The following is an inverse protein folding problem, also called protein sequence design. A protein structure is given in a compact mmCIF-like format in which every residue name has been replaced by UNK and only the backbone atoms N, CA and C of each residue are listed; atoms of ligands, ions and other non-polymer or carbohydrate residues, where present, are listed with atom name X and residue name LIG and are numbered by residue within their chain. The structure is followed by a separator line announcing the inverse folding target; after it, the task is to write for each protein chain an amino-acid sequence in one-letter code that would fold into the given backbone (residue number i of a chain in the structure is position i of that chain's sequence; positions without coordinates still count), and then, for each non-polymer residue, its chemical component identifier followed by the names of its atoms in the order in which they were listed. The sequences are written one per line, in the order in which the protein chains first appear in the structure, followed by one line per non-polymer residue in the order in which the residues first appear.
data_IF_620676547847
#
_entry.id   IF_620676547847
#
_cell.length_a   1.000
_cell.length_b   1.000
_cell.length_c   1.000
_cell.angle_alpha   90.00
_cell.angle_beta   90.00
_cell.angle_gamma   90.00
#
_symmetry.space_group_name_H-M   'P 1'
#
loop_
_entity.id
_entity.type
_entity.pdbx_description
1 polymer ?
#
# COMPACT_ATOMS: atom_id res chain seq x y z
N UNK A 1 39.17 -1.74 -6.01
CA UNK A 1 37.96 -2.80 -5.76
C UNK A 1 37.13 -3.29 -7.04
N UNK A 2 37.64 -3.71 -7.59
CA UNK A 2 35.99 -3.78 -9.00
C UNK A 2 35.15 -4.82 -8.66
N UNK A 3 34.28 -3.91 -7.56
CA UNK A 3 32.68 -4.95 -7.30
C UNK A 3 31.84 -4.11 -6.66
N UNK A 4 31.94 -2.79 -6.54
CA UNK A 4 30.91 -1.79 -6.24
C UNK A 4 30.57 -1.40 -7.77
N UNK A 5 30.77 -1.36 -8.55
CA UNK A 5 30.21 -0.80 -10.20
C UNK A 5 29.37 -1.76 -10.42
N UNK A 6 29.27 -2.84 -10.15
CA UNK A 6 28.17 -3.92 -10.70
C UNK A 6 26.88 -3.82 -10.06
N UNK A 7 27.05 -3.28 -8.25
CA UNK A 7 25.79 -2.68 -7.71
C UNK A 7 25.41 -1.94 -8.04
N UNK A 8 26.16 -0.75 -8.50
CA UNK A 8 25.42 0.73 -9.17
C UNK A 8 24.54 0.61 -9.81
N UNK A 9 23.09 0.14 -9.87
CA UNK A 9 22.65 -0.03 -10.65
C UNK A 9 22.50 1.46 -11.33
N UNK A 10 23.19 1.81 -12.81
CA UNK A 10 23.19 3.00 -13.23
C UNK A 10 21.33 3.66 -13.17
N UNK A 11 21.73 4.92 -12.35
CA UNK A 11 20.44 5.48 -12.45
C UNK A 11 20.23 6.11 -13.49
N UNK A 12 19.10 5.85 -14.45
CA UNK A 12 18.58 6.10 -15.17
C UNK A 12 19.62 6.36 -16.69
N UNK A 13 19.29 5.06 -17.60
CA UNK A 13 19.17 5.06 -19.01
C UNK A 13 17.81 5.91 -18.86
N UNK A 14 17.71 6.74 -19.57
CA UNK A 14 16.74 7.44 -20.36
C UNK A 14 16.23 6.35 -21.65
N UNK A 15 15.59 5.35 -20.59
CA UNK A 15 14.82 4.52 -21.56
C UNK A 15 13.04 5.52 -22.01
N UNK A 16 12.62 5.45 -22.88
CA UNK A 16 11.15 5.62 -22.85
C UNK A 16 10.55 4.82 -22.33
N UNK A 17 10.23 4.60 -20.89
CA UNK A 17 9.76 3.18 -20.55
C UNK A 17 9.53 3.45 -19.06
N UNK A 18 8.52 3.05 -19.15
CA UNK A 18 7.72 3.21 -17.20
C UNK A 18 8.10 2.93 -16.45
N UNK A 19 8.68 4.23 -15.90
CA UNK A 19 9.09 4.32 -14.37
C UNK A 19 8.44 4.36 -12.98
N UNK A 20 8.07 3.31 -12.16
CA UNK A 20 7.57 3.13 -11.61
C UNK A 20 8.28 3.78 -10.33
N UNK A 21 8.47 4.42 -9.36
CA UNK A 21 8.94 4.49 -8.39
C UNK A 21 7.69 4.31 -7.22
N UNK A 22 8.04 2.90 -6.28
CA UNK A 22 6.97 2.51 -5.12
C UNK A 22 7.83 2.34 -3.72
N UNK A 23 7.65 3.43 -2.98
CA UNK A 23 8.32 3.50 -1.29
C UNK A 23 7.31 3.58 -0.24
N UNK A 24 7.64 2.75 0.46
CA UNK A 24 6.86 2.51 1.38
C UNK A 24 6.61 4.30 2.25
N UNK A 25 5.26 4.82 2.39
CA UNK A 25 5.51 6.03 2.92
C UNK A 25 5.13 6.15 4.75
N UNK A 26 4.30 4.95 5.13
CA UNK A 26 4.13 4.58 6.10
C UNK A 26 4.20 3.11 6.77
N UNK A 27 4.35 2.15 8.45
CA UNK A 27 4.63 1.05 8.27
C UNK A 27 3.85 0.89 9.54
N UNK A 28 2.72 -0.24 9.81
CA UNK A 28 2.20 -0.14 10.99
C UNK A 28 2.85 -2.39 11.66
N UNK A 29 2.90 -2.74 12.69
CA UNK A 29 2.67 -3.98 13.03
C UNK A 29 2.32 -4.63 14.40
N UNK A 30 1.33 -5.38 13.71
CA UNK A 30 0.99 -6.21 15.02
C UNK A 30 1.34 -7.87 14.88
N UNK A 31 0.93 -8.44 16.67
CA UNK A 31 1.04 -9.92 16.73
C UNK A 31 -0.23 -10.52 16.84
N UNK A 32 -0.29 -11.14 16.58
CA UNK A 32 -1.29 -12.27 17.42
C UNK A 32 -1.06 -13.53 17.74
N UNK A 33 -1.74 -14.46 18.46
CA UNK A 33 -1.09 -15.69 19.14
C UNK A 33 -0.32 -16.37 18.23
N UNK A 34 -0.75 -16.34 17.18
CA UNK A 34 -0.60 -17.20 15.81
C UNK A 34 0.86 -16.64 15.04
N UNK A 35 0.55 -15.64 15.02
CA UNK A 35 0.95 -14.96 13.31
C UNK A 35 1.93 -13.29 14.10
N UNK A 36 2.72 -12.78 12.83
CA UNK A 36 3.59 -11.57 13.26
C UNK A 36 2.94 -10.78 11.90
N UNK A 37 2.61 -10.11 11.71
CA UNK A 37 1.66 -8.91 10.58
C UNK A 37 2.56 -7.49 10.71
N UNK A 38 3.27 -7.34 9.43
CA UNK A 38 3.42 -5.85 9.30
C UNK A 38 2.24 -5.60 8.04
N UNK A 39 2.25 -4.68 7.75
CA UNK A 39 1.16 -3.59 6.94
C UNK A 39 2.30 -2.02 6.34
N UNK A 40 1.97 -2.54 5.41
CA UNK A 40 3.35 -0.92 4.54
C UNK A 40 2.12 -0.44 3.54
N UNK A 41 1.94 1.20 3.93
CA UNK A 41 1.41 1.85 2.72
C UNK A 41 2.60 2.59 1.53
N UNK A 42 1.92 1.63 0.76
CA UNK A 42 2.87 2.08 -0.33
C UNK A 42 2.58 3.45 -1.13
N UNK A 43 3.57 3.92 -1.80
CA UNK A 43 3.05 5.36 -2.52
C UNK A 43 3.93 4.98 -3.73
N UNK A 44 3.22 4.73 -5.19
CA UNK A 44 4.14 4.55 -6.34
C UNK A 44 3.62 5.61 -7.23
N UNK A 45 4.57 6.73 -7.68
CA UNK A 45 4.78 7.43 -9.01
C UNK A 45 4.83 6.49 -10.30
N UNK A 46 3.97 6.66 -11.56
CA UNK A 46 3.96 6.37 -12.95
C UNK A 46 3.54 7.58 -13.31
N UNK A 47 5.15 7.22 -14.59
CA UNK A 47 4.42 8.38 -15.68
C UNK A 47 3.94 8.16 -16.91
N UNK A 48 2.68 8.80 -16.73
CA UNK A 48 2.10 8.21 -18.58
C UNK A 48 2.78 8.67 -19.25
N UNK A 49 3.46 7.94 -20.09
CA UNK A 49 4.22 7.84 -21.53
C UNK A 49 3.82 7.48 -22.95
N UNK A 50 2.50 7.35 -22.64
CA UNK A 50 1.78 6.76 -23.47
C UNK A 50 0.98 8.07 -24.97
N UNK A 51 0.51 8.78 -23.98
CA UNK A 51 -0.30 10.16 -24.48
C UNK A 51 1.35 11.56 -24.70
N UNK A 52 2.07 11.65 -24.52
CA UNK A 52 3.47 12.59 -24.75
C UNK A 52 2.95 13.81 -24.01
N UNK A 53 1.82 13.90 -22.69
CA UNK A 53 1.54 15.20 -22.46
C UNK A 53 2.07 14.86 -21.08
N UNK A 54 2.84 14.06 -20.46
CA UNK A 54 3.73 14.37 -19.35
C UNK A 54 3.32 14.63 -17.95
N UNK A 55 1.93 13.67 -17.71
CA UNK A 55 1.25 13.38 -16.42
C UNK A 55 1.71 12.56 -15.55
N UNK A 56 1.77 12.95 -14.14
CA UNK A 56 2.51 11.52 -13.01
C UNK A 56 0.87 10.93 -12.37
N UNK A 57 0.82 9.75 -12.77
CA UNK A 57 -0.13 9.48 -11.97
C UNK A 57 0.47 8.96 -10.45
N UNK A 58 -0.49 9.35 -9.54
CA UNK A 58 -0.15 8.60 -8.01
C UNK A 58 -1.05 7.41 -7.60
N UNK A 59 -0.74 6.49 -7.43
CA UNK A 59 -1.43 5.21 -6.69
C UNK A 59 -0.90 4.79 -5.43
N UNK A 60 -1.82 4.72 -4.79
CA UNK A 60 -1.73 3.91 -3.10
C UNK A 60 -1.98 2.87 -3.17
N UNK A 61 -1.58 1.95 -2.07
CA UNK A 61 -2.07 0.33 -1.75
C UNK A 61 -0.98 0.15 -0.41
N UNK A 62 -2.14 -0.93 0.14
CA UNK A 62 -1.32 -1.26 1.09
C UNK A 62 -0.66 -3.09 0.58
N UNK A 63 0.28 -2.69 1.36
CA UNK A 63 1.23 -3.92 1.35
C UNK A 63 1.20 -4.47 2.53
N UNK A 64 0.81 -6.04 2.63
CA UNK A 64 0.64 -7.23 4.07
C UNK A 64 1.41 -8.08 3.83
N UNK A 65 2.46 -8.04 4.71
CA UNK A 65 3.41 -9.68 4.81
C UNK A 65 3.04 -9.97 6.33
N UNK A 66 3.09 -11.23 6.63
CA UNK A 66 2.96 -12.17 7.39
C UNK A 66 3.60 -13.30 7.73
N UNK A 67 3.97 -14.04 8.80
CA UNK A 67 4.07 -15.27 8.73
C UNK A 67 3.62 -15.96 10.18
N UNK A 68 3.46 -17.00 9.97
CA UNK A 68 3.18 -17.88 11.80
C UNK A 68 4.83 -18.04 12.51
N UNK A 69 4.08 -17.74 13.71
CA UNK A 69 5.22 -17.55 14.76
C UNK A 69 6.87 -19.36 14.37
N UNK A 70 5.75 -20.11 14.23
CA UNK A 70 6.37 -21.43 14.17
C UNK A 70 6.72 -21.62 13.04
N UNK A 71 6.85 -20.54 11.53
CA UNK A 71 6.82 -20.76 10.16
C UNK A 71 7.89 -19.43 9.63
N UNK A 72 9.01 -19.65 9.13
CA UNK A 72 9.60 -18.42 8.90
C UNK A 72 9.08 -18.31 7.39
N UNK A 73 8.12 -18.98 6.60
CA UNK A 73 7.85 -18.46 5.53
C UNK A 73 6.66 -17.55 5.55
N UNK A 74 7.45 -16.34 4.96
CA UNK A 74 6.63 -15.14 4.64
C UNK A 74 5.41 -15.00 3.52
N UNK A 75 4.17 -14.80 4.04
CA UNK A 75 3.01 -14.62 2.66
C UNK A 75 2.78 -13.02 2.89
N UNK A 76 2.73 -12.90 1.72
CA UNK A 76 2.35 -11.52 1.12
C UNK A 76 1.04 -11.12 0.61
N UNK A 77 -0.05 -10.36 1.01
CA UNK A 77 -1.56 -9.67 0.23
C UNK A 77 -0.50 -8.56 0.14
N UNK A 78 -1.84 -7.64 -0.97
CA UNK A 78 -1.58 -6.16 -1.10
C UNK A 78 -3.22 -5.90 -1.22
N UNK A 79 -3.67 -5.00 -1.04
CA UNK A 79 -4.73 -4.11 -1.75
C UNK A 79 -4.84 -3.75 -3.13
N UNK A 80 -6.35 -3.65 -3.56
CA UNK A 80 -6.12 -3.57 -4.86
C UNK A 80 -5.38 -1.45 -4.97
N UNK A 81 -5.11 -1.41 -6.01
CA UNK A 81 -4.18 0.00 -6.34
C UNK A 81 -5.39 0.91 -6.04
N UNK A 82 -5.14 2.34 -5.65
CA UNK A 82 -6.18 3.53 -5.70
C UNK A 82 -5.30 4.50 -6.40
N UNK A 83 -5.69 5.11 -7.63
CA UNK A 83 -5.37 6.29 -8.34
C UNK A 83 -5.68 7.43 -6.91
N UNK A 84 -4.99 7.87 -6.62
CA UNK A 84 -4.90 9.67 -5.59
C UNK A 84 -4.71 10.19 -6.36
N UNK A 85 -4.20 10.05 -7.31
CA UNK A 85 -3.96 11.67 -8.52
C UNK A 85 -4.30 11.53 -9.71
N UNK A 86 -4.89 11.69 -10.37
CA UNK A 86 -4.83 11.56 -11.80
C UNK A 86 -3.49 12.24 -12.57
N UNK A 87 -3.46 11.28 -13.93
CA UNK A 87 -2.03 12.45 -14.27
C UNK A 87 -2.25 13.89 -14.91
N UNK A 88 -3.98 13.60 -15.40
CA UNK A 88 -4.57 14.61 -16.06
C UNK A 88 -5.71 15.30 -15.50
N UNK A 89 -6.33 14.79 -14.81
CA UNK A 89 -7.83 15.36 -14.53
C UNK A 89 -8.16 15.17 -12.87
N UNK A 90 -8.01 16.23 -12.66
CA UNK A 90 -7.97 16.50 -10.79
C UNK A 90 -9.98 16.34 -10.50
N UNK A 91 -10.48 16.01 -11.42
CA UNK A 91 -11.79 15.56 -11.20
C UNK A 91 -11.72 14.16 -10.56
N UNK A 92 -11.05 13.32 -10.93
CA UNK A 92 -10.25 11.78 -10.85
C UNK A 92 -9.68 11.65 -9.14
N UNK A 93 -9.37 13.18 -9.23
CA UNK A 93 -7.90 12.63 -7.99
C UNK A 93 -9.63 12.42 -6.77
N UNK A 94 -8.93 11.17 -5.77
CA UNK A 94 -9.24 11.44 -4.92
C UNK A 94 -8.89 12.09 -3.51
N UNK A 95 -9.59 12.91 -3.54
CA UNK A 95 -8.66 14.12 -2.61
C UNK A 95 -9.29 13.28 -0.68
N UNK A 96 -10.28 13.29 -0.67
CA UNK A 96 -10.46 12.04 0.65
C UNK A 96 -9.69 11.42 1.02
N UNK A 97 -8.60 10.86 0.13
CA UNK A 97 -7.72 9.84 0.94
C UNK A 97 -6.23 10.64 1.05
N UNK A 98 -6.46 12.45 0.75
CA UNK A 98 -4.78 12.96 0.88
C UNK A 98 -4.65 13.17 2.58
N UNK A 99 -5.39 13.31 3.35
CA UNK A 99 -5.56 13.31 4.60
C UNK A 99 -5.03 12.02 5.39
N UNK A 100 -5.49 10.97 4.76
CA UNK A 100 -4.84 9.91 5.14
C UNK A 100 -3.67 8.92 5.26
N UNK A 101 -2.48 9.69 5.85
CA UNK A 101 -1.20 9.26 5.77
C UNK A 101 -1.01 8.03 6.37
N UNK A 102 -1.62 7.47 7.36
CA UNK A 102 -0.75 6.43 8.05
C UNK A 102 -1.34 5.11 7.69
N UNK A 103 -1.24 3.64 7.99
CA UNK A 103 -1.95 2.75 7.72
C UNK A 103 -1.78 2.64 9.14
N UNK A 104 -3.54 2.26 9.07
CA UNK A 104 -4.35 1.77 10.26
C UNK A 104 -3.85 -0.10 10.47
N UNK A 105 -3.48 -0.63 11.40
CA UNK A 105 -3.21 -2.25 11.79
C UNK A 105 -3.72 -2.43 12.97
N UNK A 106 -5.25 -3.25 12.98
CA UNK A 106 -5.45 -3.84 14.34
C UNK A 106 -5.89 -5.18 14.38
N UNK A 107 -5.88 -5.94 15.29
CA UNK A 107 -6.25 -7.95 15.22
C UNK A 107 -7.43 -7.60 16.09
N UNK A 108 -8.18 -8.12 14.97
CA UNK A 108 -9.72 -8.41 15.27
C UNK A 108 -9.81 -9.84 15.46
N UNK A 109 -9.48 -10.65 15.65
CA UNK A 109 -9.36 -12.32 16.13
C UNK A 109 -7.96 -12.94 16.12
N UNK A 110 -7.96 -14.00 16.01
CA UNK A 110 -6.42 -14.43 16.64
C UNK A 110 -5.68 -14.70 14.94
N UNK A 111 -6.92 -15.53 14.13
CA UNK A 111 -6.26 -15.31 12.23
C UNK A 111 -6.80 -13.91 11.43
N UNK A 112 -7.46 -12.95 11.99
CA UNK A 112 -7.53 -11.48 11.73
C UNK A 112 -7.69 -10.60 11.96
N UNK A 113 -7.29 -10.00 10.88
CA UNK A 113 -6.68 -8.50 11.01
C UNK A 113 -7.55 -7.34 10.08
N UNK A 114 -7.96 -6.26 10.70
CA UNK A 114 -8.20 -5.28 9.72
C UNK A 114 -7.19 -4.11 9.76
N UNK A 115 -7.22 -3.67 8.39
CA UNK A 115 -5.94 -2.41 8.27
C UNK A 115 -7.15 -1.59 6.96
N UNK A 116 -6.36 -0.42 7.20
CA UNK A 116 -6.59 0.53 6.34
C UNK A 116 -5.71 1.93 5.86
N UNK A 117 -6.58 2.74 5.74
CA UNK A 117 -6.06 4.16 5.63
C UNK A 117 -6.54 5.03 6.77
N UNK A 118 -5.51 5.85 7.35
CA UNK A 118 -5.92 6.55 8.12
C UNK A 118 -5.49 8.08 8.08
N UNK A 119 -5.88 8.94 9.15
CA UNK A 119 -5.69 10.48 9.26
C UNK A 119 -5.12 10.48 10.46
N UNK A 120 -4.51 11.69 11.05
CA UNK A 120 -3.50 11.89 12.34
C UNK A 120 -4.05 11.57 13.80
N UNK A 121 -5.60 11.60 13.28
CA UNK A 121 -6.76 11.21 14.27
C UNK A 121 -7.08 9.98 14.44
N UNK A 122 -7.03 9.14 14.04
CA UNK A 122 -7.32 7.60 13.38
C UNK A 122 -8.38 7.77 12.83
N UNK A 123 -8.78 8.40 12.37
CA UNK A 123 -9.85 7.89 11.68
C UNK A 123 -9.37 6.90 10.18
N UNK A 124 -10.49 6.45 9.67
CA UNK A 124 -10.23 4.90 9.03
C UNK A 124 -10.69 5.14 7.93
N UNK A 125 -10.23 5.08 6.61
CA UNK A 125 -10.86 4.80 5.14
C UNK A 125 -10.31 3.55 4.96
N UNK A 126 -11.21 3.56 3.22
CA UNK A 126 -10.17 1.86 3.03
C UNK A 126 -10.17 0.67 3.63
N UNK A 127 -11.37 0.09 4.53
CA UNK A 127 -10.69 -0.96 4.99
C UNK A 127 -11.14 -2.07 4.57
N UNK A 128 -9.95 -2.79 5.06
CA UNK A 128 -9.62 -4.34 4.75
C UNK A 128 -9.72 -4.98 5.34
N UNK A 129 -10.64 -6.36 5.79
CA UNK A 129 -10.74 -7.21 6.48
C UNK A 129 -9.68 -8.62 6.12
N UNK A 130 -8.73 -8.67 6.90
CA UNK A 130 -7.90 -9.90 6.26
C UNK A 130 -7.87 -10.87 7.02
N UNK A 131 -8.00 -12.66 6.06
CA UNK A 131 -7.96 -13.41 7.27
C UNK A 131 -6.49 -14.42 6.67
N UNK A 132 -5.60 -14.52 7.55
CA UNK A 132 -4.02 -15.04 7.65
C UNK A 132 -3.86 -16.80 7.71
N UNK A 133 -5.43 -16.88 7.78
CA UNK A 133 -4.82 -18.83 7.68
C UNK A 133 -5.26 -19.15 5.76
N UNK A 134 -6.22 -18.16 4.81
CA UNK A 134 -6.69 -18.62 3.85
C UNK A 134 -5.69 -17.20 2.83
N UNK A 135 -5.08 -16.25 3.29
CA UNK A 135 -4.84 -15.16 3.08
C UNK A 135 -5.56 -14.32 1.91
N UNK A 136 -7.25 -14.30 2.50
CA UNK A 136 -8.38 -13.57 1.74
C UNK A 136 -8.04 -11.92 2.53
N UNK A 137 -8.47 -11.26 1.32
CA UNK A 137 -8.70 -9.87 1.87
C UNK A 137 -10.12 -9.91 1.28
N UNK A 138 -10.97 -9.01 1.92
CA UNK A 138 -12.41 -8.41 1.78
C UNK A 138 -12.67 -6.92 1.95
N UNK A 139 -12.62 -6.16 1.16
CA UNK A 139 -12.48 -4.36 1.63
C UNK A 139 -14.17 -4.99 2.04
N UNK A 140 -14.39 -3.79 3.52
CA UNK A 140 -15.21 -3.72 4.49
C UNK A 140 -15.67 -2.08 4.21
N UNK A 141 -16.80 -1.99 3.62
CA UNK A 141 -17.59 -0.71 3.59
C UNK A 141 -18.30 -0.71 4.76
N UNK A 142 -17.81 0.18 5.39
CA UNK A 142 -19.12 0.87 6.70
C UNK A 142 -19.93 1.30 6.35
N UNK A 143 -20.95 1.65 6.61
CA UNK A 143 -21.96 2.43 5.82
C UNK A 143 -21.88 3.65 7.12
N UNK A 144 -21.06 5.06 6.71
CA UNK A 144 -21.21 5.82 7.17
C UNK A 144 -22.94 6.47 7.14
N UNK A 145 -23.46 5.92 8.07
CA UNK A 145 -24.89 7.14 8.16
C UNK A 145 -24.54 8.57 8.91
N UNK A 146 -24.66 9.45 7.64
CA UNK A 146 -24.49 11.05 8.23
C UNK A 146 -25.82 11.51 9.51
N UNK A 147 -25.56 11.32 10.47
CA UNK A 147 -26.77 11.89 11.13
C UNK A 147 -27.21 13.13 11.01
#
# INVERSE_FOLDING_TARGET
MPGISEKLKNYSKRVMGYATTGSASDAEYVETKDYQVVAAKILEHEWDTEDYSGGIEWNEFLKIYFKKKDNDEIQEIWTPKVMTRSPYHSKYDKKELWEDNFVYLERTKVNRIKTAWADEYGDTSLIYMINLDDSSLKEHKENKYYD
#
